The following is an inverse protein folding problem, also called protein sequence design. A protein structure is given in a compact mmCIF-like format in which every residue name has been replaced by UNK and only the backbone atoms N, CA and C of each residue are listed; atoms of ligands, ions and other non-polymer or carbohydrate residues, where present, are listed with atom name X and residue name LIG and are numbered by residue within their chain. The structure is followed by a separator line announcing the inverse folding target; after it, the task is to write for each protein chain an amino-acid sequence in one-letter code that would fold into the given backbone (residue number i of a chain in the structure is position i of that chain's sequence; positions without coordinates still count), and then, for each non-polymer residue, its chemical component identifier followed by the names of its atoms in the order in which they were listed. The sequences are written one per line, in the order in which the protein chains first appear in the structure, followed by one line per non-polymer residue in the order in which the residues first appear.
data_IF_939818306131
#
_entry.id   IF_939818306131
#
_cell.length_a   1.000
_cell.length_b   1.000
_cell.length_c   1.000
_cell.angle_alpha   90.00
_cell.angle_beta   90.00
_cell.angle_gamma   90.00
#
_symmetry.space_group_name_H-M   'P 1'
#
loop_
_entity.id
_entity.type
_entity.pdbx_description
1 polymer ?
#
# COMPACT_ATOMS: atom_id res chain seq x y z
N UNK A 1 24.04 -5.83 98.64
CA UNK A 1 23.83 -4.56 99.42
C UNK A 1 24.23 -3.41 98.24
N UNK A 2 22.88 -2.64 98.18
CA UNK A 2 23.10 -2.08 96.82
C UNK A 2 22.80 -2.39 95.50
N UNK A 3 21.86 -1.66 94.80
CA UNK A 3 20.93 -0.71 95.25
C UNK A 3 19.36 -0.67 93.83
N UNK A 4 18.43 -0.56 94.03
CA UNK A 4 17.27 -0.79 93.13
C UNK A 4 17.51 0.74 92.17
N UNK A 5 16.95 0.77 90.63
CA UNK A 5 16.66 1.69 89.72
C UNK A 5 15.73 1.25 89.33
N UNK A 6 13.88 1.54 89.43
CA UNK A 6 13.48 1.79 88.14
C UNK A 6 13.43 2.54 87.23
N UNK A 7 12.40 2.39 86.23
CA UNK A 7 12.30 3.26 84.80
C UNK A 7 12.47 2.55 83.64
N UNK A 8 11.73 2.35 82.50
CA UNK A 8 10.14 2.88 82.38
C UNK A 8 9.63 2.32 81.25
N UNK A 9 8.04 2.06 81.62
CA UNK A 9 7.23 1.49 80.51
C UNK A 9 7.42 2.15 78.98
N UNK A 10 8.01 1.61 78.25
CA UNK A 10 7.37 1.91 76.76
C UNK A 10 6.62 1.58 75.77
N UNK A 11 5.14 1.66 75.72
CA UNK A 11 3.98 1.59 74.91
C UNK A 11 4.03 1.52 73.78
N UNK A 12 4.82 0.42 72.74
CA UNK A 12 4.90 0.37 71.94
C UNK A 12 3.36 0.16 70.65
N UNK A 13 3.00 1.48 70.39
CA UNK A 13 2.02 1.34 69.14
C UNK A 13 2.25 0.93 67.98
N UNK A 14 1.41 -0.28 67.52
CA UNK A 14 2.31 -0.67 66.60
C UNK A 14 1.50 0.09 65.72
N UNK A 15 1.74 0.74 64.30
CA UNK A 15 1.84 0.73 63.44
C UNK A 15 0.66 0.19 61.87
N UNK A 16 0.05 0.52 61.61
CA UNK A 16 -1.17 -0.21 60.59
C UNK A 16 -0.56 0.09 59.57
N UNK A 17 0.25 -1.00 58.71
CA UNK A 17 0.78 -0.82 57.52
C UNK A 17 -0.35 -1.37 56.87
N UNK A 18 -1.10 -0.40 56.24
CA UNK A 18 -1.95 -0.90 55.18
C UNK A 18 -1.17 -1.14 53.82
N UNK A 19 -0.81 -2.21 53.20
CA UNK A 19 -0.13 -2.48 52.10
C UNK A 19 -1.45 -2.61 50.86
N UNK A 20 -1.09 -0.94 50.05
CA UNK A 20 -2.10 -1.21 48.98
C UNK A 20 -1.71 -1.93 48.42
N UNK A 21 -2.94 -2.54 48.12
CA UNK A 21 -2.72 -4.10 46.91
C UNK A 21 -2.77 -3.29 45.31
N UNK A 22 -1.58 -2.62 44.82
CA UNK A 22 -1.50 -2.02 43.07
C UNK A 22 -2.21 -3.12 42.25
N UNK A 23 -3.19 -2.82 41.98
CA UNK A 23 -3.92 -3.63 41.11
C UNK A 23 -3.13 -4.31 39.72
N UNK A 24 -2.92 -5.61 39.79
CA UNK A 24 -2.66 -6.01 38.22
C UNK A 24 -3.45 -5.69 37.19
N UNK A 25 -2.75 -4.79 36.45
CA UNK A 25 -3.38 -4.17 35.10
C UNK A 25 -3.31 -5.58 34.22
N UNK A 26 -4.52 -5.90 34.10
CA UNK A 26 -4.63 -7.00 33.30
C UNK A 26 -4.41 -6.64 32.00
N UNK A 27 -2.79 -7.25 31.28
CA UNK A 27 -2.72 -7.02 29.94
C UNK A 27 -3.82 -7.80 29.55
N UNK A 28 -4.20 -6.90 28.03
CA UNK A 28 -5.37 -7.60 27.16
C UNK A 28 -4.45 -9.09 26.66
N UNK A 29 -5.34 -9.78 26.73
CA UNK A 29 -4.74 -11.44 25.99
C UNK A 29 -5.37 -10.83 24.81
N UNK A 30 -4.15 -10.20 23.60
CA UNK A 30 -4.09 -10.48 22.47
C UNK A 30 -4.28 -11.54 21.82
N UNK A 31 -5.48 -12.50 21.13
CA UNK A 31 -4.59 -13.54 20.69
C UNK A 31 -3.67 -13.58 19.85
N UNK A 32 -2.82 -15.10 19.66
CA UNK A 32 -2.17 -15.02 19.09
C UNK A 32 -1.96 -14.79 17.47
N UNK A 33 -3.09 -14.97 16.54
CA UNK A 33 -3.57 -14.74 15.24
C UNK A 33 -3.20 -12.93 15.41
N UNK A 34 -4.29 -12.33 16.51
CA UNK A 34 -4.33 -11.17 16.28
C UNK A 34 -2.45 -10.30 16.51
N UNK A 35 -1.73 -11.17 16.94
CA UNK A 35 -0.52 -11.29 17.25
C UNK A 35 0.05 -11.12 15.56
N UNK A 36 0.22 -12.05 14.98
CA UNK A 36 0.59 -12.70 13.98
C UNK A 36 0.22 -11.72 12.83
N UNK A 37 -1.11 -10.87 12.68
CA UNK A 37 -1.78 -10.03 11.57
C UNK A 37 -1.00 -8.37 11.80
N UNK A 38 -1.30 -8.26 13.21
CA UNK A 38 -0.32 -6.56 13.80
C UNK A 38 1.61 -6.70 12.85
N UNK A 39 2.18 -7.59 13.09
CA UNK A 39 3.17 -7.91 13.06
C UNK A 39 3.69 -8.48 11.51
N UNK A 40 2.64 -8.83 10.69
CA UNK A 40 2.84 -9.38 9.09
C UNK A 40 2.44 -7.70 8.49
N UNK A 41 1.27 -6.41 9.16
CA UNK A 41 1.09 -5.54 8.60
C UNK A 41 2.19 -4.52 8.97
N UNK A 42 2.95 -4.40 10.08
CA UNK A 42 4.00 -3.84 10.10
C UNK A 42 5.13 -4.04 9.24
N UNK A 43 5.35 -5.05 8.61
CA UNK A 43 6.58 -5.89 8.12
C UNK A 43 5.89 -5.30 6.58
N UNK A 44 5.26 -5.25 6.30
CA UNK A 44 4.85 -5.04 4.98
C UNK A 44 4.73 -3.51 5.06
N UNK A 45 3.83 -2.64 5.88
CA UNK A 45 4.54 -1.74 5.97
C UNK A 45 5.66 -0.83 6.16
N UNK A 46 6.77 -1.38 6.45
CA UNK A 46 7.91 -1.24 6.14
C UNK A 46 8.77 -1.31 5.08
N UNK A 47 8.83 -2.38 4.32
CA UNK A 47 9.15 -2.94 3.13
C UNK A 47 8.23 -1.80 2.06
N UNK A 48 7.01 -1.75 1.94
CA UNK A 48 6.40 -0.82 0.86
C UNK A 48 6.58 0.48 0.87
N UNK A 49 6.60 1.28 2.28
CA UNK A 49 7.31 2.47 2.41
C UNK A 49 9.03 2.53 1.99
N UNK A 50 9.61 1.28 2.34
CA UNK A 50 11.24 2.04 1.92
C UNK A 50 11.27 1.25 0.68
N UNK A 51 10.45 1.21 -0.25
CA UNK A 51 10.64 0.22 -1.51
C UNK A 51 10.33 1.64 -2.48
N UNK A 52 8.97 2.00 -1.95
CA UNK A 52 8.64 3.42 -2.72
C UNK A 52 9.35 4.31 -2.83
N UNK A 53 9.52 4.69 -1.78
CA UNK A 53 10.59 6.05 -1.51
C UNK A 53 11.69 5.88 -1.70
N UNK A 54 11.98 4.87 -1.61
CA UNK A 54 13.71 4.56 -2.28
C UNK A 54 13.26 4.75 -4.00
N UNK A 55 12.25 4.35 -4.63
CA UNK A 55 12.06 4.22 -5.92
C UNK A 55 11.80 5.62 -6.61
N UNK A 56 10.80 6.67 -5.74
CA UNK A 56 10.72 7.76 -6.05
C UNK A 56 12.15 9.04 -6.04
N UNK A 57 12.98 8.72 -4.59
CA UNK A 57 14.06 9.33 -4.47
C UNK A 57 14.93 8.88 -5.84
N UNK A 58 14.98 7.67 -6.65
CA UNK A 58 15.92 7.33 -7.52
C UNK A 58 15.51 7.99 -8.60
N UNK A 59 14.51 8.07 -9.20
CA UNK A 59 13.71 9.14 -10.25
C UNK A 59 14.01 10.37 -10.13
N UNK A 60 13.71 11.10 -8.71
CA UNK A 60 14.43 12.52 -8.53
C UNK A 60 15.41 12.58 -8.16
N UNK A 61 16.40 11.94 -8.13
CA UNK A 61 18.02 12.44 -8.07
C UNK A 61 18.94 13.10 -9.41
N UNK A 62 17.99 12.79 -10.05
CA UNK A 62 18.69 14.21 -11.14
C UNK A 62 18.07 15.33 -11.10
N UNK A 63 17.44 15.97 -9.94
CA UNK A 63 17.16 17.13 -9.31
C UNK A 63 17.43 17.88 -8.36
N UNK A 64 18.84 17.43 -8.76
CA UNK A 64 19.66 17.46 -7.41
C UNK A 64 20.06 18.89 -6.43
N UNK A 65 19.97 19.55 -7.14
CA UNK A 65 20.03 21.16 -7.25
C UNK A 65 19.20 22.03 -6.33
N UNK A 66 18.08 21.54 -6.28
CA UNK A 66 16.70 22.01 -5.41
C UNK A 66 16.41 21.04 -4.89
N UNK A 67 16.92 20.04 -3.70
CA UNK A 67 16.70 19.56 -3.02
C UNK A 67 16.64 20.35 -1.42
N UNK A 68 15.44 21.40 -1.29
CA UNK A 68 14.94 21.93 0.00
C UNK A 68 14.25 20.39 0.62
N UNK A 69 14.63 20.49 2.23
CA UNK A 69 14.26 19.44 3.18
C UNK A 69 12.90 19.73 2.91
N UNK A 70 11.94 20.49 2.80
CA UNK A 70 10.55 20.31 2.25
C UNK A 70 10.00 19.74 1.58
N UNK A 71 10.55 19.23 0.35
CA UNK A 71 10.07 18.70 -0.87
C UNK A 71 10.20 17.36 -0.36
N UNK A 72 11.31 16.27 0.29
CA UNK A 72 11.45 15.42 0.70
C UNK A 72 10.54 15.22 2.09
N UNK A 73 10.51 15.88 2.75
CA UNK A 73 8.93 15.96 3.49
C UNK A 73 8.22 15.28 2.76
N UNK A 74 7.92 16.24 2.45
CA UNK A 74 6.21 16.02 1.74
C UNK A 74 6.42 14.62 0.71
N UNK A 75 7.02 14.41 0.00
CA UNK A 75 7.32 12.92 -0.87
C UNK A 75 7.16 11.89 0.47
N UNK A 76 7.51 11.67 1.68
CA UNK A 76 7.80 11.05 2.71
C UNK A 76 6.32 11.09 3.43
N UNK A 77 5.80 12.38 3.52
CA UNK A 77 3.93 12.27 4.14
C UNK A 77 3.30 11.97 2.88
N UNK A 78 3.30 12.05 1.77
CA UNK A 78 2.32 11.42 0.98
C UNK A 78 2.70 10.13 0.64
N UNK A 79 3.78 9.40 0.78
CA UNK A 79 4.32 8.06 0.56
C UNK A 79 3.54 7.15 1.38
N UNK A 80 4.01 8.24 3.26
CA UNK A 80 3.11 7.56 4.33
C UNK A 80 1.85 7.28 4.18
N UNK A 81 1.29 8.10 3.62
CA UNK A 81 -0.63 8.35 2.92
C UNK A 81 -0.79 7.23 2.60
N UNK A 82 0.09 7.39 1.14
CA UNK A 82 -0.78 6.48 0.78
C UNK A 82 -0.39 4.78 1.15
N UNK A 83 0.54 4.30 1.76
CA UNK A 83 1.09 2.83 1.89
C UNK A 83 0.50 3.13 3.34
N UNK A 84 -0.34 3.68 4.07
CA UNK A 84 -1.14 3.23 4.91
C UNK A 84 -2.39 2.93 4.78
N UNK A 85 -3.15 4.14 3.76
CA UNK A 85 -4.61 3.67 3.63
C UNK A 85 -4.28 2.46 3.15
N UNK A 86 -3.37 2.00 2.06
CA UNK A 86 -3.06 0.79 0.97
C UNK A 86 -3.50 -0.39 1.64
N UNK A 87 -2.70 -0.67 3.22
CA UNK A 87 -2.17 -1.55 3.87
C UNK A 87 -3.90 -1.71 4.58
N UNK A 88 -4.73 -0.70 4.65
CA UNK A 88 -6.06 -0.82 5.35
C UNK A 88 -7.14 -1.75 4.99
N UNK A 89 -6.58 -1.08 3.21
CA UNK A 89 -7.38 -1.52 2.38
C UNK A 89 -7.46 -2.96 1.92
N UNK A 90 -6.08 -3.24 2.01
CA UNK A 90 -5.44 -4.84 2.07
C UNK A 90 -5.96 -5.67 2.87
N UNK A 91 -5.79 -4.93 4.32
CA UNK A 91 -6.14 -6.24 5.23
C UNK A 91 -7.89 -6.29 5.57
N UNK A 92 -8.76 -5.50 5.03
CA UNK A 92 -9.62 -5.38 5.26
C UNK A 92 -10.96 -5.67 4.18
N UNK A 93 -10.52 -5.13 3.15
CA UNK A 93 -11.22 -5.51 1.55
C UNK A 93 -10.71 -6.71 0.84
N UNK A 94 -9.46 -6.47 0.67
CA UNK A 94 -8.71 -7.10 -0.69
C UNK A 94 -8.51 -8.29 0.02
N UNK A 95 -7.89 -9.20 1.20
CA UNK A 95 -7.66 -10.31 1.49
C UNK A 95 -8.54 -10.71 2.07
N UNK A 96 -9.74 -10.07 2.73
CA UNK A 96 -10.79 -11.43 2.97
C UNK A 96 -11.48 -11.34 1.50
N UNK A 97 -11.73 -10.66 0.37
CA UNK A 97 -12.21 -10.91 -0.67
C UNK A 97 -11.29 -12.04 -1.83
N UNK A 98 -10.24 -11.54 -1.81
CA UNK A 98 -9.25 -12.81 -1.86
C UNK A 98 -9.28 -14.27 -1.52
N UNK A 99 -9.61 -14.30 -0.50
CA UNK A 99 -9.82 -15.83 0.35
C UNK A 99 -11.38 -16.34 -0.31
N UNK A 100 -12.26 -15.94 -0.11
CA UNK A 100 -13.37 -15.69 -0.56
C UNK A 100 -13.29 -16.04 -2.32
N UNK A 101 -12.62 -15.48 -3.29
CA UNK A 101 -12.20 -15.78 -4.49
C UNK A 101 -12.09 -17.07 -4.62
N UNK A 102 -10.84 -17.28 -3.80
CA UNK A 102 -9.97 -18.62 -4.37
C UNK A 102 -10.76 -19.96 -3.96
N UNK A 103 -11.27 -19.62 -2.44
CA UNK A 103 -12.47 -20.78 -2.15
C UNK A 103 -13.82 -20.94 -2.77
N UNK A 104 -14.04 -19.88 -3.02
CA UNK A 104 -15.54 -20.39 -4.52
C UNK A 104 -15.03 -20.81 -5.48
N UNK A 105 -13.99 -20.43 -6.06
CA UNK A 105 -13.22 -21.37 -7.53
C UNK A 105 -12.81 -22.62 -7.52
N UNK A 106 -12.51 -22.55 -5.74
CA UNK A 106 -11.79 -24.28 -5.75
C UNK A 106 -13.01 -25.06 -5.49
N UNK A 107 -14.37 -24.27 -4.79
CA UNK A 107 -15.47 -25.66 -4.37
C UNK A 107 -16.23 -25.36 -5.41
N UNK A 108 -16.76 -24.52 -6.10
CA UNK A 108 -17.62 -24.58 -7.11
C UNK A 108 -17.45 -24.71 -8.81
N UNK A 109 -16.07 -24.56 -9.03
CA UNK A 109 -15.73 -24.58 -10.65
C UNK A 109 -14.12 -25.54 -10.49
N UNK A 110 -13.95 -26.05 -9.35
CA UNK A 110 -12.70 -27.09 -9.20
C UNK A 110 -11.64 -26.15 -9.98
N UNK A 111 -11.23 -25.07 -9.89
CA UNK A 111 -10.19 -24.74 -10.51
C UNK A 111 -9.46 -23.68 -9.31
N UNK A 112 -8.16 -23.57 -10.04
CA UNK A 112 -6.98 -23.10 -8.72
C UNK A 112 -6.50 -21.84 -9.18
N UNK A 113 -7.39 -21.17 -8.61
CA UNK A 113 -7.33 -19.63 -8.94
C UNK A 113 -6.09 -18.69 -7.89
N UNK A 114 -5.53 -19.52 -7.48
CA UNK A 114 -4.26 -19.15 -6.45
C UNK A 114 -3.20 -17.93 -7.31
N UNK A 115 -2.82 -18.82 -8.82
CA UNK A 115 -1.98 -17.74 -9.85
C UNK A 115 -2.69 -16.48 -10.08
N UNK A 116 -4.25 -16.50 -10.40
CA UNK A 116 -4.82 -15.33 -10.72
C UNK A 116 -4.69 -14.17 -9.00
N UNK A 117 -5.11 -14.99 -8.18
CA UNK A 117 -5.46 -13.97 -6.87
C UNK A 117 -3.51 -13.54 -6.85
N UNK A 118 -2.93 -14.44 -6.83
CA UNK A 118 -1.42 -13.81 -6.62
C UNK A 118 -0.86 -12.34 -7.77
N UNK A 119 -1.45 -12.37 -8.52
CA UNK A 119 -1.46 -11.74 -10.04
C UNK A 119 -1.73 -10.89 -9.77
N UNK A 120 -3.29 -10.61 -8.90
CA UNK A 120 -3.72 -9.20 -8.55
C UNK A 120 -3.90 -8.51 -7.39
N UNK A 121 -2.95 -9.27 -6.82
CA UNK A 121 -2.51 -9.01 -5.18
C UNK A 121 -1.91 -7.67 -5.91
N UNK A 122 -0.68 -8.53 -6.98
CA UNK A 122 0.45 -7.58 -7.21
C UNK A 122 -0.06 -6.40 -8.06
N UNK A 123 -1.30 -6.58 -8.99
CA UNK A 123 -1.91 -5.65 -9.77
C UNK A 123 -2.53 -4.50 -8.77
N UNK A 124 -2.82 -4.86 -7.63
CA UNK A 124 -3.78 -3.88 -6.72
C UNK A 124 -2.56 -3.14 -5.98
N UNK A 125 -1.45 -3.53 -5.51
CA UNK A 125 0.03 -3.01 -5.13
C UNK A 125 0.14 -1.76 -5.89
N UNK A 126 0.40 -2.42 -7.10
CA UNK A 126 1.02 -1.62 -8.36
C UNK A 126 -0.02 -0.30 -8.79
N UNK A 127 -1.16 -0.53 -8.64
CA UNK A 127 -2.28 0.26 -9.70
C UNK A 127 -2.55 1.38 -8.05
N UNK A 128 -2.05 1.06 -7.05
CA UNK A 128 -1.99 2.07 -6.11
C UNK A 128 -0.90 3.12 -6.13
N UNK A 129 0.05 3.28 -7.06
CA UNK A 129 1.01 3.99 -7.53
C UNK A 129 1.16 4.41 -8.75
N UNK A 130 0.47 4.04 -9.50
CA UNK A 130 0.80 3.77 -11.09
C UNK A 130 -0.07 5.12 -11.63
N UNK A 131 -0.82 6.12 -10.81
CA UNK A 131 -1.23 7.48 -11.02
C UNK A 131 -0.04 8.45 -11.02
N UNK A 132 0.78 8.21 -10.16
CA UNK A 132 2.25 8.59 -9.79
C UNK A 132 3.56 8.53 -10.75
N UNK A 133 3.10 7.26 -11.30
CA UNK A 133 4.63 6.94 -12.40
C UNK A 133 4.92 7.98 -13.36
N UNK A 134 3.81 7.87 -14.82
CA UNK A 134 3.98 8.82 -15.19
C UNK A 134 4.18 10.47 -14.90
N UNK A 135 4.48 10.94 -13.88
CA UNK A 135 5.21 12.07 -13.20
C UNK A 135 6.12 12.58 -13.66
N UNK A 136 7.19 11.20 -14.03
CA UNK A 136 8.73 11.54 -14.36
C UNK A 136 8.45 11.67 -15.69
N UNK A 137 7.60 11.65 -16.59
CA UNK A 137 7.25 12.40 -18.02
C UNK A 137 6.57 13.84 -17.68
N UNK A 138 6.11 14.42 -16.97
CA UNK A 138 5.53 15.68 -16.56
C UNK A 138 6.58 16.54 -17.27
N UNK A 139 5.77 17.60 -18.14
CA UNK A 139 6.14 18.83 -18.05
C UNK A 139 6.43 20.06 -17.10
N UNK A 140 7.62 20.62 -17.78
CA UNK A 140 7.86 21.33 -16.44
C UNK A 140 7.29 23.00 -16.73
N UNK A 141 6.39 23.61 -15.65
CA UNK A 141 5.56 24.83 -16.42
C UNK A 141 6.40 26.10 -17.31
N UNK A 142 7.69 25.96 -16.95
CA UNK A 142 8.68 26.74 -18.21
C UNK A 142 8.75 26.46 -19.58
N UNK A 143 8.29 25.01 -20.17
CA UNK A 143 8.74 24.56 -21.12
C UNK A 143 7.11 24.36 -22.50
N UNK A 144 6.25 25.64 -21.74
CA UNK A 144 4.14 25.43 -21.85
C UNK A 144 4.35 25.39 -23.50
N UNK A 145 5.37 25.78 -24.51
CA UNK A 145 5.84 26.16 -25.79
C UNK A 145 6.15 24.57 -26.47
N UNK A 146 6.07 23.54 -26.01
CA UNK A 146 6.30 22.48 -26.94
C UNK A 146 4.95 21.38 -26.78
N UNK A 147 4.85 21.35 -28.29
CA UNK A 147 3.66 20.41 -28.61
C UNK A 147 3.44 19.32 -27.06
N UNK A 148 2.18 19.46 -27.03
CA UNK A 148 1.47 18.19 -26.01
C UNK A 148 1.99 16.94 -26.57
N UNK A 149 1.90 15.40 -25.70
CA UNK A 149 1.69 14.62 -26.39
C UNK A 149 0.88 14.13 -27.25
N UNK A 150 0.37 13.23 -27.99
CA UNK A 150 -0.92 12.34 -28.45
C UNK A 150 -1.52 11.63 -27.32
N UNK A 151 -3.02 12.05 -27.28
CA UNK A 151 -4.12 11.20 -26.32
C UNK A 151 -3.11 9.07 -26.25
N UNK A 152 -2.90 8.68 -27.39
CA UNK A 152 -2.09 7.62 -27.34
C UNK A 152 -1.44 7.31 -26.53
N UNK A 153 0.12 8.43 -27.01
CA UNK A 153 0.95 8.54 -26.08
C UNK A 153 0.88 8.64 -24.60
N UNK A 154 -0.15 9.63 -24.46
CA UNK A 154 -0.33 9.63 -22.92
C UNK A 154 -1.03 8.42 -22.44
N UNK A 155 -2.05 7.57 -22.85
CA UNK A 155 -2.18 6.28 -22.26
C UNK A 155 -1.21 5.42 -21.84
N UNK A 156 -0.14 5.16 -23.27
CA UNK A 156 0.66 4.60 -23.42
C UNK A 156 1.30 4.51 -21.80
N UNK A 157 2.21 6.12 -22.03
CA UNK A 157 2.78 5.95 -20.77
C UNK A 157 2.11 5.48 -19.09
N UNK A 158 1.37 5.28 -19.12
CA UNK A 158 0.14 5.15 -18.03
C UNK A 158 0.14 3.00 -18.00
N UNK A 159 -0.37 2.68 -19.13
CA UNK A 159 -0.48 1.21 -19.30
C UNK A 159 0.46 0.50 -19.78
N UNK A 160 1.64 1.10 -20.03
CA UNK A 160 2.92 0.39 -20.31
C UNK A 160 4.08 1.24 -19.64
N UNK A 161 3.58 1.83 -18.30
CA UNK A 161 4.29 2.52 -17.24
C UNK A 161 5.73 1.61 -16.73
N UNK A 162 5.63 0.17 -16.52
CA UNK A 162 6.78 -0.63 -16.07
C UNK A 162 7.78 -0.84 -16.86
N UNK A 163 7.02 -0.62 -18.26
CA UNK A 163 8.17 -0.87 -19.31
C UNK A 163 8.93 0.43 -19.52
N UNK A 164 8.26 1.23 -19.45
CA UNK A 164 8.83 2.34 -19.44
C UNK A 164 9.89 2.82 -17.97
N UNK A 165 9.41 2.50 -17.01
CA UNK A 165 10.10 2.66 -16.05
C UNK A 165 11.53 1.71 -16.27
N UNK A 166 11.27 0.65 -16.68
CA UNK A 166 12.62 -0.17 -16.85
C UNK A 166 13.24 0.40 -17.71
N UNK A 167 12.85 0.60 -18.95
CA UNK A 167 13.73 2.00 -19.80
C UNK A 167 13.99 2.64 -19.09
N UNK A 168 14.04 3.50 -18.38
CA UNK A 168 14.60 4.53 -17.42
C UNK A 168 15.38 4.43 -16.23
N UNK A 169 15.30 3.34 -15.74
CA UNK A 169 16.30 2.24 -14.81
C UNK A 169 17.90 2.02 -15.36
N UNK A 170 17.63 1.39 -16.87
CA UNK A 170 18.12 1.29 -17.81
C UNK A 170 19.11 2.50 -18.61
N UNK A 171 18.65 3.77 -18.07
CA UNK A 171 18.90 5.04 -18.80
C UNK A 171 18.76 5.45 -20.19
N UNK A 172 17.54 4.88 -20.09
CA UNK A 172 17.31 4.67 -21.77
C UNK A 172 15.85 5.91 -21.58
N UNK A 173 16.38 7.73 -21.90
CA UNK A 173 15.53 8.53 -21.36
C UNK A 173 14.31 9.48 -22.94
N UNK A 174 13.09 8.28 -22.57
CA UNK A 174 12.15 9.24 -23.93
C UNK A 174 11.93 10.61 -23.80
N UNK A 175 11.92 11.46 -24.68
CA UNK A 175 11.58 12.92 -24.63
C UNK A 175 10.33 13.63 -25.01
N UNK A 176 9.38 11.80 -24.22
CA UNK A 176 7.91 12.31 -24.19
C UNK A 176 7.64 13.21 -22.88
N UNK A 177 6.69 14.45 -22.93
CA UNK A 177 6.27 15.12 -22.14
C UNK A 177 4.70 15.53 -21.81
N UNK A 178 4.21 14.93 -21.11
CA UNK A 178 2.82 15.50 -20.81
C UNK A 178 2.24 15.84 -19.45
N UNK A 179 1.21 17.11 -19.65
CA UNK A 179 0.38 17.26 -19.03
C UNK A 179 -0.46 16.87 -17.98
N UNK A 180 -0.98 15.48 -18.80
CA UNK A 180 -2.14 14.80 -18.32
C UNK A 180 -1.61 14.45 -17.07
N UNK A 181 -2.73 14.48 -15.62
CA UNK A 181 -2.23 14.10 -14.49
C UNK A 181 -2.19 12.49 -14.31
N UNK A 182 -3.62 11.64 -15.03
CA UNK A 182 -3.89 10.56 -15.12
C UNK A 182 -4.70 10.40 -13.31
N UNK A 183 -5.06 11.31 -12.82
CA UNK A 183 -5.49 11.29 -11.35
C UNK A 183 -7.00 11.53 -11.59
N UNK A 184 -7.93 10.68 -11.99
CA UNK A 184 -9.11 10.96 -12.54
C UNK A 184 -9.78 9.13 -13.10
N UNK A 185 -11.15 9.18 -12.82
CA UNK A 185 -11.70 8.18 -13.61
C UNK A 185 -11.94 7.81 -14.96
N UNK A 186 -11.39 8.95 -15.94
CA UNK A 186 -11.42 8.81 -17.48
C UNK A 186 -10.11 7.37 -17.50
N UNK A 187 -8.81 7.56 -16.60
CA UNK A 187 -7.43 7.24 -16.94
C UNK A 187 -7.69 5.60 -16.13
N UNK A 188 -8.68 5.57 -15.06
CA UNK A 188 -9.30 4.25 -14.56
C UNK A 188 -10.05 3.39 -15.27
N UNK A 189 -10.83 4.38 -15.69
CA UNK A 189 -11.52 3.08 -16.81
C UNK A 189 -11.16 2.64 -18.24
N UNK A 190 -9.86 3.46 -18.65
CA UNK A 190 -8.69 2.66 -19.61
C UNK A 190 -8.19 1.82 -19.04
N UNK A 191 -7.37 2.29 -17.96
CA UNK A 191 -7.14 0.96 -17.19
C UNK A 191 -7.75 -0.30 -16.66
N UNK A 192 -8.65 -0.32 -16.85
CA UNK A 192 -9.55 -1.30 -16.46
C UNK A 192 -10.04 -1.99 -17.26
N UNK A 193 -10.16 -1.67 -18.33
CA UNK A 193 -10.36 -2.42 -19.68
C UNK A 193 -8.95 -2.42 -20.18
N UNK A 194 -7.89 -2.07 -20.03
CA UNK A 194 -6.54 -2.40 -20.16
C UNK A 194 -6.53 -3.84 -19.66
N UNK A 195 -6.20 -3.58 -18.37
CA UNK A 195 -5.96 -5.54 -17.13
C UNK A 195 -7.54 -6.10 -17.65
N UNK A 196 -8.81 -5.91 -18.32
CA UNK A 196 -9.60 -6.70 -18.43
C UNK A 196 -8.85 -7.63 -19.89
N UNK A 197 -8.14 -7.04 -20.92
CA UNK A 197 -7.51 -7.54 -22.22
C UNK A 197 -6.32 -8.10 -21.77
N UNK A 198 -5.76 -8.24 -20.54
CA UNK A 198 -4.60 -8.64 -19.76
C UNK A 198 -5.20 -10.06 -19.85
N UNK A 199 -6.42 -9.91 -18.34
CA UNK A 199 -6.52 -10.87 -18.39
C UNK A 199 -6.93 -11.87 -18.89
N UNK A 200 -7.71 -11.36 -19.95
CA UNK A 200 -8.19 -12.38 -21.32
C UNK A 200 -6.97 -13.45 -21.44
N UNK A 201 -5.92 -12.66 -22.05
CA UNK A 201 -4.54 -13.34 -22.54
C UNK A 201 -3.87 -13.87 -21.55
N UNK A 202 -3.95 -13.83 -20.16
CA UNK A 202 -3.63 -14.46 -19.38
C UNK A 202 -3.81 -15.70 -18.84
N UNK A 203 -5.22 -15.62 -18.91
CA UNK A 203 -6.41 -16.79 -18.78
C UNK A 203 -7.69 -17.29 -19.46
N UNK A 204 -7.36 -16.84 -20.68
CA UNK A 204 -8.48 -16.83 -21.47
C UNK A 204 -8.20 -18.14 -22.25
N UNK A 205 -8.60 -19.40 -21.48
CA UNK A 205 -8.26 -21.14 -22.48
C UNK A 205 -9.88 -21.25 -23.13
N UNK A 206 -9.61 -21.60 -24.12
CA UNK A 206 -10.85 -22.20 -24.96
C UNK A 206 -10.87 -23.77 -25.25
N UNK A 207 -12.03 -24.13 -24.90
CA UNK A 207 -13.63 -23.29 -24.78
C UNK A 207 -13.82 -22.13 -22.96
N UNK A 208 -13.93 -21.25 -23.06
CA UNK A 208 -13.94 -20.09 -21.70
C UNK A 208 -14.91 -20.69 -20.72
N UNK A 209 -14.28 -21.45 -19.95
CA UNK A 209 -14.90 -22.29 -18.84
C UNK A 209 -15.42 -21.21 -17.93
N UNK A 210 -16.37 -21.34 -16.82
CA UNK A 210 -16.70 -20.01 -15.71
C UNK A 210 -15.42 -19.50 -15.25
N UNK A 211 -15.07 -20.52 -14.71
CA UNK A 211 -13.48 -20.06 -13.82
C UNK A 211 -12.79 -19.56 -14.51
N UNK A 212 -12.24 -19.65 -15.95
CA UNK A 212 -11.54 -18.48 -16.48
C UNK A 212 -12.16 -16.94 -16.75
N UNK A 213 -13.63 -16.96 -16.40
CA UNK A 213 -13.88 -16.05 -16.51
C UNK A 213 -13.97 -14.88 -15.38
N UNK A 214 -14.08 -16.01 -13.98
CA UNK A 214 -13.30 -15.56 -12.88
C UNK A 214 -11.90 -14.82 -12.54
N UNK A 215 -11.50 -15.81 -13.29
CA UNK A 215 -9.94 -15.46 -13.50
C UNK A 215 -9.08 -13.84 -14.22
N UNK A 216 -10.10 -14.27 -15.36
CA UNK A 216 -10.12 -12.95 -16.63
C UNK A 216 -10.48 -11.50 -15.40
N UNK A 217 -11.80 -11.76 -14.99
CA UNK A 217 -12.31 -10.07 -14.39
C UNK A 217 -11.04 -9.97 -12.88
N UNK A 218 -10.54 -10.97 -12.36
CA UNK A 218 -9.54 -10.87 -11.31
C UNK A 218 -9.00 -9.50 -10.93
N UNK A 219 -8.21 -9.77 -12.26
CA UNK A 219 -7.01 -8.60 -12.97
C UNK A 219 -8.19 -7.04 -12.61
N UNK A 220 -8.70 -6.74 -13.17
CA UNK A 220 -9.40 -5.65 -13.26
C UNK A 220 -10.04 -5.37 -12.02
N UNK A 221 -10.76 -6.37 -11.31
CA UNK A 221 -11.05 -5.98 -10.42
C UNK A 221 -10.00 -5.26 -8.99
N UNK A 222 -8.85 -5.82 -8.68
CA UNK A 222 -7.88 -5.82 -8.17
C UNK A 222 -7.11 -4.46 -8.46
N UNK A 223 -7.33 -4.32 -9.64
CA UNK A 223 -6.87 -2.81 -10.23
C UNK A 223 -7.52 -2.16 -10.03
N UNK A 224 -8.53 -2.10 -10.10
CA UNK A 224 -10.01 -0.96 -9.77
C UNK A 224 -9.53 -0.62 -8.33
N UNK A 225 -9.40 -1.50 -7.15
CA UNK A 225 -9.17 -1.51 -5.63
C UNK A 225 -8.15 -0.64 -5.49
N UNK A 226 -6.98 -1.30 -6.51
CA UNK A 226 -5.81 -0.28 -6.59
C UNK A 226 -5.92 1.45 -6.35
N UNK A 227 -6.24 1.45 -7.93
CA UNK A 227 -6.25 2.75 -8.28
C UNK A 227 -7.55 3.71 -7.33
N UNK A 228 -8.62 3.00 -6.85
CA UNK A 228 -9.08 3.54 -6.50
C UNK A 228 -8.47 3.90 -4.78
N UNK A 229 -8.01 3.17 -4.06
CA UNK A 229 -7.61 3.08 -2.80
C UNK A 229 -6.57 4.59 -3.42
N UNK A 230 -5.79 4.64 -4.13
CA UNK A 230 -4.80 6.04 -4.68
C UNK A 230 -5.60 7.11 -5.09
N UNK A 231 -6.77 7.25 -5.69
CA UNK A 231 -7.75 8.21 -5.98
C UNK A 231 -8.50 8.75 -4.11
N UNK A 232 -8.91 8.10 -3.67
CA UNK A 232 -9.15 8.27 -2.03
C UNK A 232 -8.06 8.78 -1.66
N UNK A 233 -6.80 8.26 -1.47
CA UNK A 233 -5.20 9.26 -0.70
C UNK A 233 -5.43 10.75 -0.89
N UNK A 234 -5.44 10.95 -2.25
CA UNK A 234 -5.40 12.36 -3.30
C UNK A 234 -7.11 13.41 -2.93
N UNK A 235 -7.99 12.95 -2.32
CA UNK A 235 -9.45 13.26 -2.17
C UNK A 235 -9.73 13.38 -3.70
N UNK A 236 -9.30 13.02 -4.76
CA UNK A 236 -10.25 13.59 -5.65
C UNK A 236 -11.67 12.88 -5.63
N UNK A 237 -12.34 11.97 -4.63
CA UNK A 237 -13.50 11.73 -4.29
C UNK A 237 -13.72 11.29 -2.76
#
# INVERSE_FOLDING_TARGET
MKKKKNEETEIIVPADISIVKRGESKEPKVSKVKRFFNAMSRLLYNFLYSFVLRFFKTVNRGVRSSYSSIVLWAMKRETSEHVKFLIKVFKWVVFPASLLYVCADFFFFRENALDSMFLGILIFLYSNFLPDLPSIYRKKKENSRKEDLLWEEKYALLLFAPVFIVAFLCGIRLRWKTAETFHNFKSLTVYAAFLFVLGFFAFGDFPISIGDVTEILSLPFYGLIGYLTHLKVDKVW
#
